data_IF_911433394349
#
_entry.id   IF_911433394349
#
_cell.length_a   1.000
_cell.length_b   1.000
_cell.length_c   1.000
_cell.angle_alpha   90.00
_cell.angle_beta   90.00
_cell.angle_gamma   90.00
#
_symmetry.space_group_name_H-M   'P 1'
#
loop_
_entity.id
_entity.type
_entity.pdbx_description
1 polymer ?
#
# COMPACT_ATOMS: atom_id res chain seq x y z
N UNK A 1 -19.72 -5.25 -5.52
CA UNK A 1 -18.59 -5.51 -4.19
C UNK A 1 -18.38 -3.72 -4.40
N UNK A 2 -17.99 -3.33 -3.47
CA UNK A 2 -17.27 -2.06 -3.07
C UNK A 2 -15.60 -2.28 -3.62
N UNK A 3 -15.31 -1.09 -4.07
CA UNK A 3 -13.97 -1.25 -4.01
C UNK A 3 -12.73 0.12 -3.54
N UNK A 4 -11.68 -0.06 -2.72
CA UNK A 4 -11.24 0.84 -2.06
C UNK A 4 -9.86 0.84 -2.31
N UNK A 5 -9.61 2.56 -2.04
CA UNK A 5 -8.50 2.73 -2.83
C UNK A 5 -6.96 2.50 -1.63
N UNK A 6 -6.07 1.82 -1.96
CA UNK A 6 -5.05 1.40 -1.28
C UNK A 6 -4.62 2.25 -0.12
N UNK A 7 -4.28 3.41 -0.48
CA UNK A 7 -3.94 4.46 0.39
C UNK A 7 -4.89 4.93 1.98
N UNK A 8 -6.42 4.40 1.20
CA UNK A 8 -7.12 4.84 2.48
C UNK A 8 -6.95 3.73 3.68
N UNK A 9 -6.55 2.38 3.41
CA UNK A 9 -6.05 1.47 4.28
C UNK A 9 -4.94 1.90 5.21
N UNK A 10 -4.21 3.02 4.57
CA UNK A 10 -2.92 3.53 5.50
C UNK A 10 -3.25 3.75 7.48
N UNK A 11 -4.85 4.60 7.35
CA UNK A 11 -5.46 4.32 8.25
C UNK A 11 -5.41 3.28 9.30
N UNK A 12 -5.19 1.82 8.69
CA UNK A 12 -5.26 1.25 9.70
C UNK A 12 -3.89 0.55 9.91
N UNK A 13 -3.01 1.10 9.61
CA UNK A 13 -1.64 0.35 9.91
C UNK A 13 -1.28 0.59 10.92
N UNK A 14 -1.87 1.72 11.94
CA UNK A 14 -1.49 1.85 13.30
C UNK A 14 -0.01 2.38 13.51
N UNK A 15 0.24 2.87 14.80
CA UNK A 15 1.88 3.40 15.24
C UNK A 15 2.43 2.16 15.76
N UNK A 16 2.65 1.62 15.73
CA UNK A 16 2.94 -0.01 16.11
C UNK A 16 5.18 0.23 16.35
N UNK A 17 5.72 -0.01 17.37
CA UNK A 17 6.86 0.27 17.76
C UNK A 17 7.52 -1.33 16.81
N UNK A 18 6.85 -2.44 16.90
CA UNK A 18 6.90 -3.79 16.13
C UNK A 18 6.33 -4.07 15.22
N UNK A 19 7.06 -4.72 14.30
CA UNK A 19 5.82 -5.58 13.64
C UNK A 19 5.44 -7.06 14.28
N UNK A 20 4.12 -7.20 14.50
CA UNK A 20 3.76 -8.67 15.48
C UNK A 20 4.83 -9.49 16.69
N UNK A 21 4.65 -8.03 17.38
CA UNK A 21 5.47 -7.79 18.60
C UNK A 21 7.01 -8.38 18.51
N UNK A 22 7.53 -8.22 17.83
CA UNK A 22 9.38 -8.02 18.01
C UNK A 22 9.83 -8.02 16.12
N UNK A 23 11.01 -7.74 16.42
CA UNK A 23 11.79 -8.07 15.37
C UNK A 23 12.15 -9.22 15.14
N UNK A 24 11.84 -10.24 14.83
CA UNK A 24 12.32 -11.64 15.10
C UNK A 24 11.21 -11.88 13.54
N UNK A 25 11.86 -13.32 12.83
CA UNK A 25 10.74 -14.08 12.21
C UNK A 25 9.49 -14.89 12.71
N UNK A 26 9.59 -14.71 13.81
CA UNK A 26 8.53 -15.73 14.94
C UNK A 26 8.02 -15.26 16.16
N UNK A 27 6.78 -15.42 16.42
CA UNK A 27 6.71 -15.54 18.14
C UNK A 27 5.99 -16.66 18.66
N UNK A 28 6.93 -16.82 19.74
CA UNK A 28 6.34 -17.49 20.56
C UNK A 28 5.12 -17.99 21.16
N UNK A 29 4.08 -19.12 21.58
CA UNK A 29 2.50 -19.42 21.63
C UNK A 29 3.18 -18.93 23.27
N UNK A 30 4.02 -19.52 23.57
CA UNK A 30 4.24 -18.95 25.08
C UNK A 30 4.06 -17.13 25.50
N UNK A 31 5.07 -16.53 24.89
CA UNK A 31 4.97 -15.11 24.51
C UNK A 31 3.57 -14.68 24.65
N UNK A 32 3.09 -15.04 23.66
CA UNK A 32 1.62 -14.47 23.39
C UNK A 32 0.82 -14.96 24.55
N UNK A 33 0.40 -15.57 24.88
CA UNK A 33 -0.42 -16.46 26.42
C UNK A 33 0.01 -16.03 27.63
N UNK A 34 1.09 -15.04 27.53
CA UNK A 34 1.49 -13.86 28.54
C UNK A 34 1.14 -12.68 28.63
N UNK A 35 0.54 -12.32 27.28
CA UNK A 35 -0.10 -10.69 26.96
C UNK A 35 -1.45 -10.92 27.64
N UNK A 36 -1.86 -9.81 27.47
CA UNK A 36 -3.12 -9.69 27.74
C UNK A 36 -4.21 -9.94 26.68
N UNK A 37 -5.33 -10.40 26.81
CA UNK A 37 -6.09 -10.55 25.18
C UNK A 37 -6.09 -9.49 24.58
N UNK A 38 -6.44 -8.51 24.79
CA UNK A 38 -6.49 -7.35 23.61
C UNK A 38 -5.30 -6.56 22.97
N UNK A 39 -3.74 -7.03 23.37
CA UNK A 39 -2.68 -7.20 23.07
C UNK A 39 -2.23 -8.57 22.13
N UNK A 40 -3.25 -9.65 22.08
CA UNK A 40 -2.41 -10.59 21.09
C UNK A 40 -2.86 -10.59 19.77
N UNK A 41 -2.20 -9.58 19.34
CA UNK A 41 -2.27 -9.64 17.58
C UNK A 41 -1.94 -10.84 16.79
N UNK A 42 -2.49 -11.15 16.00
CA UNK A 42 -1.97 -12.22 14.99
C UNK A 42 -2.12 -12.34 13.43
N UNK A 43 -2.51 -10.61 13.48
CA UNK A 43 -2.30 -10.56 11.93
C UNK A 43 -2.31 -8.19 12.26
N UNK A 44 -1.62 -7.70 11.24
CA UNK A 44 -1.26 -6.90 10.98
C UNK A 44 -0.84 -6.18 9.60
N UNK A 45 -1.74 -5.08 9.35
CA UNK A 45 -1.30 -4.25 8.31
C UNK A 45 -0.52 -3.48 8.53
N UNK A 46 0.56 -3.68 7.84
CA UNK A 46 1.94 -2.47 7.74
C UNK A 46 1.78 -1.61 6.44
N UNK A 47 2.46 -0.38 6.56
CA UNK A 47 3.31 0.49 5.39
C UNK A 47 4.17 -0.03 4.85
N UNK A 48 4.95 0.08 4.43
CA UNK A 48 6.09 -0.50 3.53
C UNK A 48 6.68 0.52 3.14
N UNK A 49 8.18 0.88 2.69
CA UNK A 49 8.16 2.01 2.06
C UNK A 49 10.00 1.38 1.50
N UNK A 50 10.00 0.05 1.66
CA UNK A 50 11.34 -0.35 0.95
C UNK A 50 10.54 -2.44 0.83
N UNK A 51 10.19 -2.95 -0.03
CA UNK A 51 9.67 -4.13 -0.35
C UNK A 51 10.70 -4.47 -0.97
N UNK A 52 11.43 -5.70 -1.14
CA UNK A 52 12.56 -6.54 -1.58
C UNK A 52 12.37 -7.96 -1.44
N UNK A 53 12.00 -8.22 -2.71
CA UNK A 53 11.74 -9.89 -2.75
C UNK A 53 13.30 -10.72 -3.45
N UNK A 54 12.93 -11.71 -2.80
CA UNK A 54 14.20 -12.92 -3.22
C UNK A 54 13.38 -14.25 -3.52
N UNK A 55 14.12 -15.00 -4.29
CA UNK A 55 13.45 -16.58 -4.16
C UNK A 55 14.44 -16.97 -3.63
N UNK A 56 13.95 -17.86 -2.65
CA UNK A 56 14.63 -18.94 -1.88
C UNK A 56 14.26 -20.54 -2.00
N UNK A 57 14.67 -21.28 -1.23
CA UNK A 57 14.55 -22.74 -1.15
C UNK A 57 13.87 -23.05 0.30
N UNK A 58 12.71 -24.11 0.25
CA UNK A 58 12.24 -24.03 1.78
C UNK A 58 12.96 -25.42 1.83
N UNK A 59 12.62 -26.04 3.50
CA UNK A 59 12.86 -26.90 3.63
C UNK A 59 12.83 -28.60 2.89
N UNK A 60 11.89 -28.40 1.66
CA UNK A 60 11.70 -29.69 1.09
C UNK A 60 12.32 -29.56 -0.02
N UNK A 61 13.45 -28.38 -0.47
CA UNK A 61 13.58 -28.08 -1.58
C UNK A 61 12.82 -27.11 -2.85
N UNK A 62 11.61 -26.99 -2.44
CA UNK A 62 10.74 -26.33 -3.24
C UNK A 62 11.08 -24.88 -3.62
N UNK A 63 10.93 -23.80 -4.48
CA UNK A 63 11.29 -22.70 -4.54
C UNK A 63 10.14 -22.09 -3.77
N UNK A 64 10.76 -20.93 -2.75
CA UNK A 64 9.72 -20.28 -2.35
C UNK A 64 10.01 -18.83 -2.10
N UNK A 65 9.01 -18.10 -1.99
CA UNK A 65 9.44 -16.13 -2.06
C UNK A 65 9.50 -15.73 -1.12
N UNK A 66 10.59 -14.94 -0.78
CA UNK A 66 10.78 -14.35 0.56
C UNK A 66 10.93 -12.82 0.63
N UNK A 67 10.33 -12.20 1.17
CA UNK A 67 10.71 -10.50 1.39
C UNK A 67 11.70 -10.01 2.44
N UNK A 68 12.22 -9.32 2.30
CA UNK A 68 12.91 -8.12 3.41
C UNK A 68 11.98 -6.41 3.16
N UNK A 69 11.45 -6.71 4.10
CA UNK A 69 10.60 -5.66 4.65
C UNK A 69 11.28 -4.02 5.55
N UNK A 70 11.01 -2.99 5.15
CA UNK A 70 10.92 -2.14 6.09
C UNK A 70 9.59 -0.82 6.12
N UNK A 71 9.62 -0.56 7.30
CA UNK A 71 8.30 0.59 7.27
C UNK A 71 8.58 2.18 7.13
N UNK A 72 8.01 2.86 7.17
CA UNK A 72 8.06 4.12 7.34
C UNK A 72 8.60 4.48 8.52
N UNK A 73 8.83 3.88 9.80
CA UNK A 73 8.95 4.28 11.04
C UNK A 73 10.51 3.67 11.02
N UNK A 74 11.13 2.63 10.09
CA UNK A 74 12.42 2.37 10.52
C UNK A 74 12.54 0.59 10.57
N UNK A 75 11.10 0.36 11.31
CA UNK A 75 11.28 -0.88 11.69
C UNK A 75 11.89 -2.38 10.10
N UNK A 76 12.52 -3.20 10.81
CA UNK A 76 12.57 -3.90 9.33
C UNK A 76 12.23 -5.40 9.82
N UNK A 77 11.83 -6.56 8.35
CA UNK A 77 11.57 -7.59 8.80
C UNK A 77 12.43 -8.32 7.63
N UNK A 78 12.88 -9.53 7.96
CA UNK A 78 14.10 -10.24 6.54
C UNK A 78 14.29 -11.25 6.44
N UNK A 79 13.73 -11.49 5.25
CA UNK A 79 13.41 -12.67 4.64
C UNK A 79 12.66 -13.71 5.06
N UNK A 80 11.10 -12.88 5.23
CA UNK A 80 10.00 -13.23 5.70
C UNK A 80 9.34 -14.14 4.49
N UNK A 81 8.69 -15.34 4.37
CA UNK A 81 7.87 -16.44 3.38
C UNK A 81 6.97 -15.14 3.41
N UNK A 82 6.51 -15.23 1.80
CA UNK A 82 5.26 -14.33 1.25
C UNK A 82 4.62 -16.02 0.94
N UNK A 83 3.50 -15.72 1.20
CA UNK A 83 2.28 -16.65 1.11
C UNK A 83 1.07 -16.33 0.64
N UNK A 84 0.81 -15.01 0.26
CA UNK A 84 0.63 -14.53 -0.54
C UNK A 84 -0.73 -15.36 -2.10
N UNK A 85 -1.44 -16.04 -2.37
CA UNK A 85 -1.20 -16.81 -3.26
C UNK A 85 -1.61 -16.11 -4.59
N UNK A 86 -2.23 -14.98 -4.96
CA UNK A 86 -2.40 -14.32 -6.14
C UNK A 86 -0.81 -13.73 -6.48
N UNK A 87 -0.35 -12.95 -5.06
CA UNK A 87 0.84 -12.01 -5.62
C UNK A 87 2.22 -13.32 -5.78
N UNK A 88 1.96 -14.50 -5.00
CA UNK A 88 3.15 -15.28 -5.31
C UNK A 88 3.57 -15.94 -6.68
N UNK A 89 1.75 -15.96 -7.71
CA UNK A 89 1.52 -15.91 -8.96
C UNK A 89 2.21 -15.41 -10.10
N UNK A 90 2.17 -13.68 -9.61
CA UNK A 90 2.42 -12.71 -9.79
C UNK A 90 3.98 -12.73 -9.64
N UNK A 91 4.81 -13.01 -8.74
CA UNK A 91 5.95 -13.09 -9.05
C UNK A 91 6.83 -14.06 -9.99
N UNK A 92 6.06 -15.17 -10.02
CA UNK A 92 6.38 -16.56 -10.53
C UNK A 92 6.46 -15.80 -12.27
N UNK A 93 6.11 -15.40 -12.80
CA UNK A 93 5.69 -14.56 -13.42
C UNK A 93 7.00 -14.13 -14.09
N UNK A 94 7.79 -13.23 -13.05
CA UNK A 94 9.14 -12.59 -13.40
C UNK A 94 9.13 -11.12 -13.12
N UNK A 95 7.78 -10.91 -12.31
CA UNK A 95 7.08 -9.50 -11.80
C UNK A 95 8.51 -9.03 -11.08
N UNK A 96 8.19 -7.54 -11.24
CA UNK A 96 9.09 -6.90 -9.70
C UNK A 96 7.91 -6.17 -9.21
N UNK A 97 7.65 -6.46 -8.20
CA UNK A 97 7.24 -5.24 -7.04
C UNK A 97 7.52 -4.04 -6.75
N UNK A 98 6.43 -3.20 -6.83
CA UNK A 98 6.96 -1.79 -6.30
C UNK A 98 7.50 -1.88 -4.41
N UNK A 99 8.40 -0.62 -4.43
CA UNK A 99 8.47 -0.86 -3.29
C UNK A 99 8.08 -0.33 -2.16
N UNK A 100 7.02 0.64 -2.79
CA UNK A 100 6.11 0.69 -1.59
C UNK A 100 4.82 0.34 -1.45
N UNK A 101 4.00 -0.08 -0.88
CA UNK A 101 3.37 -1.12 -0.27
C UNK A 101 2.67 -1.25 0.64
N UNK A 102 1.36 -1.80 1.08
CA UNK A 102 1.02 -2.35 2.43
C UNK A 102 0.97 -3.91 2.51
N UNK A 103 1.67 -4.26 3.30
CA UNK A 103 1.57 -5.46 3.55
C UNK A 103 1.32 -6.30 4.54
N UNK A 104 0.00 -7.35 4.76
CA UNK A 104 -0.47 -8.03 5.97
C UNK A 104 0.41 -9.15 5.82
N UNK A 105 1.36 -8.68 7.59
CA UNK A 105 2.01 -9.87 8.07
C UNK A 105 0.88 -10.75 9.09
N UNK A 106 0.88 -11.54 8.85
CA UNK A 106 0.46 -13.00 10.26
C UNK A 106 1.12 -14.11 10.30
N UNK A 107 0.83 -14.30 11.59
CA UNK A 107 1.28 -15.45 12.42
C UNK A 107 0.27 -16.76 11.86
N UNK A 108 1.79 -17.26 11.34
CA UNK A 108 0.95 -18.77 10.80
C UNK A 108 1.23 -19.72 12.31
N UNK A 109 0.47 -21.08 11.80
CA UNK A 109 0.20 -22.02 13.04
C UNK A 109 1.74 -22.38 13.54
N UNK A 110 1.74 -22.44 14.70
CA UNK A 110 2.76 -23.29 15.59
C UNK A 110 3.41 -24.11 14.58
N UNK A 111 4.79 -24.33 14.28
CA UNK A 111 5.41 -25.67 13.45
C UNK A 111 7.19 -25.34 13.46
N UNK A 112 7.72 -26.30 13.91
CA UNK A 112 9.20 -26.36 14.07
C UNK A 112 9.60 -27.31 12.78
N UNK A 113 11.05 -27.15 12.73
CA UNK A 113 11.34 -28.03 11.71
C UNK A 113 12.22 -29.12 12.67
N UNK A 114 12.67 -30.02 12.01
CA UNK A 114 13.54 -31.40 12.87
C UNK A 114 13.95 -31.01 14.01
N UNK A 115 15.36 -29.73 13.40
CA UNK A 115 16.28 -29.82 14.17
C UNK A 115 16.14 -28.63 15.48
N UNK A 116 14.61 -28.08 15.48
CA UNK A 116 14.26 -26.86 16.42
C UNK A 116 14.62 -27.05 17.50
N UNK A 117 15.08 -26.06 18.56
CA UNK A 117 15.32 -26.13 20.19
C UNK A 117 14.14 -25.59 20.40
N UNK A 118 13.26 -26.20 21.52
CA UNK A 118 12.10 -24.87 22.13
C UNK A 118 10.72 -25.15 21.69
N UNK A 119 9.98 -24.53 21.89
CA UNK A 119 8.60 -24.98 21.69
C UNK A 119 8.53 -24.57 19.82
N UNK A 120 7.32 -25.04 19.36
CA UNK A 120 7.10 -24.84 17.85
C UNK A 120 6.76 -23.16 17.59
N UNK A 121 7.26 -22.54 17.17
CA UNK A 121 6.91 -20.80 16.85
C UNK A 121 6.09 -20.68 16.23
N UNK A 122 5.27 -19.43 16.08
CA UNK A 122 4.75 -19.03 14.86
C UNK A 122 5.16 -18.12 14.13
N UNK A 123 5.28 -18.58 13.20
CA UNK A 123 6.22 -17.75 12.02
C UNK A 123 5.34 -16.49 11.67
N UNK A 124 6.02 -15.61 11.38
CA UNK A 124 5.66 -14.41 10.63
C UNK A 124 5.66 -14.79 9.17
N UNK A 125 4.27 -14.48 8.34
CA UNK A 125 4.32 -14.67 7.05
C UNK A 125 2.96 -13.24 6.34
N UNK A 126 4.30 -13.28 4.89
CA UNK A 126 3.31 -12.07 4.15
C UNK A 126 2.18 -12.83 3.55
N UNK A 127 0.66 -12.47 4.19
CA UNK A 127 -0.15 -13.12 4.18
C UNK A 127 -0.74 -11.95 3.00
N UNK A 128 -0.82 -10.91 2.45
CA UNK A 128 -0.88 -10.06 1.64
C UNK A 128 -0.51 -8.79 1.39
N UNK A 129 -0.35 -8.76 -0.15
CA UNK A 129 0.70 -7.46 -0.58
C UNK A 129 -0.40 -6.92 -1.78
N UNK A 130 -0.53 -5.41 -0.71
CA UNK A 130 -1.20 -4.26 -1.61
C UNK A 130 -0.35 -3.29 -2.39
N UNK A 131 -0.02 -3.32 -3.25
CA UNK A 131 1.13 -2.15 -3.98
C UNK A 131 0.29 -0.83 -3.96
N UNK A 132 1.11 0.15 -3.32
CA UNK A 132 0.65 1.02 -3.55
C UNK A 132 0.89 1.98 -4.71
N UNK A 133 0.12 2.34 -5.22
CA UNK A 133 0.35 3.32 -6.80
C UNK A 133 1.41 4.54 -6.36
N UNK A 134 1.96 4.88 -7.05
CA UNK A 134 2.41 5.92 -6.89
C UNK A 134 1.78 7.08 -7.22
N UNK A 135 0.47 6.98 -6.34
CA UNK A 135 0.82 8.95 -6.43
C UNK A 135 2.06 9.67 -5.48
N UNK A 136 2.76 9.32 -6.76
CA UNK A 136 3.29 10.81 -7.02
C UNK A 136 2.02 11.92 -7.28
N UNK A 137 2.19 12.79 -5.81
CA UNK A 137 1.54 13.75 -5.86
C UNK A 137 1.62 14.19 -7.23
N UNK A 138 0.08 14.06 -8.22
CA UNK A 138 -0.40 14.67 -9.39
C UNK A 138 0.26 15.85 -9.44
N UNK A 139 1.44 15.71 -10.70
CA UNK A 139 2.11 16.53 -10.72
C UNK A 139 1.37 17.84 -11.31
N UNK A 140 1.93 18.87 -10.92
CA UNK A 140 1.16 19.80 -11.70
C UNK A 140 0.86 19.98 -12.60
N UNK A 141 1.92 19.58 -13.60
CA UNK A 141 1.40 19.00 -14.85
C UNK A 141 0.73 18.10 -15.30
N UNK A 142 0.53 16.96 -14.89
CA UNK A 142 -0.80 15.79 -14.64
C UNK A 142 -1.65 15.91 -14.46
N UNK A 143 -2.02 16.82 -13.30
CA UNK A 143 -3.11 17.46 -12.48
C UNK A 143 -3.78 18.73 -14.10
N UNK A 144 -3.05 19.34 -14.64
CA UNK A 144 -3.55 20.33 -15.78
C UNK A 144 -3.80 19.63 -17.43
N UNK A 145 -3.22 18.04 -17.18
CA UNK A 145 -3.36 17.59 -18.76
C UNK A 145 -4.47 17.12 -18.18
N UNK A 146 -4.92 16.62 -17.18
CA UNK A 146 -6.17 15.82 -16.64
C UNK A 146 -7.38 16.54 -16.69
N UNK A 147 -7.41 18.11 -16.28
CA UNK A 147 -7.99 19.00 -16.28
C UNK A 147 -8.33 19.49 -17.71
N UNK A 148 -7.52 19.39 -18.70
CA UNK A 148 -7.45 19.48 -19.93
C UNK A 148 -8.57 18.68 -20.66
N UNK A 149 -8.88 17.69 -20.22
CA UNK A 149 -9.48 15.85 -20.89
C UNK A 149 -10.80 16.12 -20.20
N UNK A 150 -10.76 16.85 -18.81
CA UNK A 150 -12.26 17.10 -18.25
C UNK A 150 -12.73 18.11 -19.00
N UNK A 151 -12.33 19.29 -19.07
CA UNK A 151 -13.12 20.20 -19.88
C UNK A 151 -13.12 20.23 -20.96
N UNK A 152 -12.65 19.32 -21.91
CA UNK A 152 -13.10 18.75 -23.42
C UNK A 152 -14.59 17.67 -22.92
N UNK A 153 -14.41 17.05 -21.67
CA UNK A 153 -15.73 16.23 -21.89
C UNK A 153 -17.03 16.94 -21.84
N UNK A 154 -16.70 17.90 -20.75
CA UNK A 154 -17.58 18.77 -19.94
C UNK A 154 -18.31 20.15 -21.29
N UNK A 155 -18.12 19.87 -22.41
CA UNK A 155 -17.36 21.03 -23.59
C UNK A 155 -17.38 22.11 -23.05
N UNK A 156 -16.50 22.52 -22.28
CA UNK A 156 -16.18 23.76 -21.36
C UNK A 156 -14.84 24.07 -22.43
N UNK A 157 -15.10 25.52 -23.03
CA UNK A 157 -14.18 26.68 -23.69
C UNK A 157 -13.21 26.92 -22.49
N UNK A 158 -11.96 26.88 -23.29
CA UNK A 158 -10.74 27.63 -22.39
C UNK A 158 -11.08 29.14 -21.58
N UNK A 159 -12.28 29.90 -22.12
CA UNK A 159 -12.88 30.84 -21.52
C UNK A 159 -13.87 30.80 -20.30
N UNK A 160 -14.52 29.84 -20.56
CA UNK A 160 -15.47 28.99 -19.26
C UNK A 160 -14.11 28.53 -18.58
N UNK A 161 -13.73 27.90 -18.55
CA UNK A 161 -12.52 27.61 -17.60
C UNK A 161 -11.66 28.59 -16.68
N UNK A 162 -10.89 29.83 -17.53
CA UNK A 162 -10.65 30.67 -17.08
C UNK A 162 -12.00 31.58 -16.23
N UNK A 163 -12.93 31.84 -16.59
CA UNK A 163 -14.20 32.48 -15.35
C UNK A 163 -14.14 31.74 -14.39
N UNK A 164 -14.31 30.35 -14.57
CA UNK A 164 -14.67 29.50 -13.08
C UNK A 164 -13.15 29.72 -12.85
N UNK A 165 -12.03 29.75 -12.78
CA UNK A 165 -10.81 30.26 -11.91
C UNK A 165 -10.77 31.22 -11.07
N UNK A 166 -11.22 32.77 -12.12
CA UNK A 166 -11.22 34.17 -11.60
C UNK A 166 -12.61 34.11 -10.32
N UNK A 167 -13.15 33.28 -10.84
CA UNK A 167 -14.55 33.60 -9.77
C UNK A 167 -14.53 32.52 -7.99
N UNK A 168 -13.72 31.29 -8.50
CA UNK A 168 -13.54 30.43 -7.66
C UNK A 168 -12.55 30.66 -6.64
N UNK A 169 -10.89 31.11 -7.51
CA UNK A 169 -9.67 31.03 -6.48
C UNK A 169 -8.80 32.37 -7.13
N UNK A 170 -9.78 33.62 -7.64
CA UNK A 170 -9.12 34.91 -8.22
C UNK A 170 -7.93 34.54 -8.98
N UNK A 171 -7.82 33.54 -9.71
CA UNK A 171 -6.41 33.35 -10.65
C UNK A 171 -6.91 33.01 -11.97
N UNK A 172 -6.07 33.54 -12.82
CA UNK A 172 -6.39 33.51 -14.42
C UNK A 172 -6.29 32.24 -15.23
N UNK A 173 -5.02 31.66 -14.44
CA UNK A 173 -4.57 30.08 -14.81
C UNK A 173 -4.63 29.21 -14.04
N UNK A 174 -4.33 27.84 -14.75
CA UNK A 174 -4.43 26.74 -13.49
C UNK A 174 -2.88 26.45 -13.48
N UNK A 175 -1.83 26.97 -13.88
CA UNK A 175 -0.31 27.11 -13.75
C UNK A 175 -0.33 28.66 -12.01
N UNK A 176 -1.08 29.04 -12.13
CA UNK A 176 -1.59 29.89 -10.95
C UNK A 176 -1.60 28.96 -9.71
N UNK A 177 -2.41 27.68 -9.83
CA UNK A 177 -3.42 27.18 -8.90
C UNK A 177 -2.31 26.87 -8.17
N UNK A 178 -2.73 26.56 -6.54
CA UNK A 178 -1.65 25.35 -5.61
C UNK A 178 -2.07 24.14 -6.17
N UNK A 179 -1.57 22.93 -5.84
CA UNK A 179 -1.93 21.71 -6.11
C UNK A 179 -3.33 21.16 -5.64
N UNK A 180 -3.77 22.07 -4.57
CA UNK A 180 -5.21 21.31 -3.66
C UNK A 180 -6.41 22.30 -4.55
N UNK A 181 -6.15 23.57 -4.71
CA UNK A 181 -6.80 24.14 -5.99
C UNK A 181 -7.28 23.25 -7.11
N UNK A 182 -6.02 22.98 -7.72
CA UNK A 182 -6.29 22.35 -8.77
C UNK A 182 -6.82 20.80 -8.61
N UNK A 183 -6.96 20.22 -8.01
CA UNK A 183 -7.53 19.35 -7.28
C UNK A 183 -9.00 19.56 -7.35
N UNK A 184 -8.99 20.19 -6.55
CA UNK A 184 -10.89 21.15 -6.26
C UNK A 184 -11.57 21.43 -7.65
N UNK A 185 -10.78 22.08 -8.59
CA UNK A 185 -10.91 22.33 -10.13
C UNK A 185 -11.23 21.16 -10.52
N UNK A 186 -10.76 20.27 -10.99
CA UNK A 186 -11.20 19.02 -11.26
C UNK A 186 -11.87 17.80 -10.83
N UNK A 187 -12.27 18.54 -9.84
CA UNK A 187 -13.11 17.23 -8.98
C UNK A 187 -14.79 18.01 -9.16
N UNK A 188 -14.54 19.36 -9.48
CA UNK A 188 -15.65 20.27 -9.83
C UNK A 188 -15.86 19.92 -10.94
N UNK A 189 -15.28 19.31 -12.07
CA UNK A 189 -15.11 19.49 -13.54
C UNK A 189 -15.62 17.82 -13.99
N UNK A 190 -15.22 16.78 -12.56
CA UNK A 190 -15.82 15.42 -12.58
C UNK A 190 -17.09 15.41 -12.68
N UNK A 191 -17.09 16.64 -11.45
CA UNK A 191 -18.93 16.30 -10.80
C UNK A 191 -20.21 16.72 -11.72
N UNK A 192 -19.66 17.86 -13.08
CA UNK A 192 -20.71 17.69 -14.02
C UNK A 192 -20.68 16.73 -15.45
N UNK A 193 -22.00 17.01 -15.82
CA UNK A 193 -22.77 15.93 -16.69
C UNK A 193 -21.67 15.90 -17.97
N UNK A 194 -21.19 14.67 -18.69
CA UNK A 194 -20.60 15.03 -19.95
C UNK A 194 -21.43 15.95 -20.82
N UNK A 195 -20.93 16.15 -21.62
CA UNK A 195 -21.78 17.46 -23.16
C UNK A 195 -22.00 16.16 -23.97
N UNK A 196 -23.30 16.44 -23.90
CA UNK A 196 -24.24 15.42 -25.25
C UNK A 196 -23.51 16.94 -26.64
N UNK A 197 -22.60 16.51 -26.92
CA UNK A 197 -22.17 17.17 -28.14
C UNK A 197 -23.29 15.91 -29.60
#
# INVERSE_FOLDING_TARGET
MGKVEPHTLIKYCGNYTQILHDSGKYVNPSYLRNLPFQERRTLQLVQVTNFIVEQGKNSTGNTDWRSTIQTVNGLKLTGVKITDPVFVKKLDTGYQPKKDCLVTVSLGMPWAPKDWEGEEPCWKLIAGVIELIDYQPLSVEDLIAETDVEMKRVGWTEEEGRNYLDWTFYKRSRRQLTLDELKQFLNDLKSLPTSRK
#
